data_IF_898841079165
#
_entry.id   IF_898841079165
#
_cell.length_a   1.000
_cell.length_b   1.000
_cell.length_c   1.000
_cell.angle_alpha   90.00
_cell.angle_beta   90.00
_cell.angle_gamma   90.00
#
_symmetry.space_group_name_H-M   'P 1'
#
loop_
_entity.id
_entity.type
_entity.pdbx_description
1 polymer ?
#
# COMPACT_ATOMS: atom_id res chain seq x y z
N UNK A 1 -13.56 15.32 -21.23
CA UNK A 1 -14.27 15.12 -19.99
C UNK A 1 -12.90 16.19 -19.51
N UNK A 2 -11.85 15.77 -19.32
CA UNK A 2 -10.67 16.63 -18.73
C UNK A 2 -9.69 17.52 -20.26
N UNK A 3 -10.79 18.92 -20.41
CA UNK A 3 -9.85 19.42 -21.79
C UNK A 3 -9.75 20.59 -21.32
N UNK A 4 -9.69 21.29 -19.73
CA UNK A 4 -9.23 21.95 -19.40
C UNK A 4 -7.71 22.07 -18.70
N UNK A 5 -6.96 22.32 -19.65
CA UNK A 5 -5.26 22.05 -19.27
C UNK A 5 -4.93 23.41 -18.38
N UNK A 6 -4.71 23.61 -17.07
CA UNK A 6 -4.52 24.58 -16.18
C UNK A 6 -2.58 25.11 -16.69
N UNK A 7 -2.01 24.08 -16.36
CA UNK A 7 -0.36 24.13 -16.57
C UNK A 7 -0.15 23.01 -17.92
N UNK A 8 0.41 23.46 -18.45
CA UNK A 8 0.94 22.37 -19.66
C UNK A 8 2.78 23.03 -19.55
N UNK A 9 3.37 21.85 -18.75
CA UNK A 9 4.76 22.40 -18.56
C UNK A 9 5.72 22.28 -19.63
N UNK A 10 5.67 22.84 -20.52
CA UNK A 10 6.14 22.34 -21.82
C UNK A 10 8.00 22.74 -21.83
N UNK A 11 8.22 22.65 -20.53
CA UNK A 11 9.44 22.38 -20.52
C UNK A 11 10.52 21.51 -21.03
N UNK A 12 10.88 21.71 -22.42
CA UNK A 12 11.79 20.69 -23.48
C UNK A 12 13.33 20.04 -22.93
N UNK A 13 12.82 19.93 -21.17
CA UNK A 13 13.59 18.75 -20.61
C UNK A 13 13.95 17.40 -21.48
N UNK A 14 14.85 17.29 -21.86
CA UNK A 14 15.13 15.61 -22.84
C UNK A 14 14.88 14.67 -21.41
N UNK A 15 14.32 13.65 -22.09
CA UNK A 15 14.15 12.65 -20.99
C UNK A 15 15.20 11.72 -21.09
N UNK A 16 16.04 11.64 -19.69
CA UNK A 16 17.28 11.24 -19.68
C UNK A 16 17.26 9.85 -18.62
N UNK A 17 15.83 9.86 -17.56
CA UNK A 17 16.12 8.60 -16.73
C UNK A 17 14.33 7.64 -16.53
N UNK A 18 14.84 6.52 -16.11
CA UNK A 18 12.94 5.89 -16.32
C UNK A 18 12.18 6.88 -14.93
N UNK A 19 10.92 7.05 -15.54
CA UNK A 19 9.88 7.78 -14.40
C UNK A 19 10.45 6.39 -12.97
N UNK A 20 9.68 6.80 -11.58
CA UNK A 20 9.78 6.11 -10.76
C UNK A 20 8.57 6.90 -9.52
N UNK A 21 7.83 5.72 -9.17
CA UNK A 21 6.98 6.17 -8.21
C UNK A 21 7.70 5.50 -6.63
N UNK A 22 7.58 6.34 -5.89
CA UNK A 22 8.24 5.99 -4.65
C UNK A 22 7.52 6.23 -3.18
N UNK A 23 6.38 5.56 -2.56
CA UNK A 23 5.95 4.91 -1.44
C UNK A 23 6.56 5.35 -0.30
N UNK A 24 6.61 6.59 0.54
CA UNK A 24 7.82 6.69 1.81
C UNK A 24 7.14 5.76 2.72
N UNK A 25 7.97 5.32 3.44
CA UNK A 25 7.92 4.61 4.41
C UNK A 25 7.40 5.60 5.62
N UNK A 26 5.76 5.43 6.30
CA UNK A 26 5.39 5.76 7.20
C UNK A 26 5.34 5.43 8.26
N UNK A 27 6.03 6.32 9.72
CA UNK A 27 6.44 6.59 11.11
C UNK A 27 5.14 4.99 11.38
N UNK A 28 6.19 3.65 12.36
CA UNK A 28 5.28 2.50 12.86
C UNK A 28 4.53 2.62 13.98
N UNK A 29 5.02 3.73 14.76
CA UNK A 29 4.67 3.92 16.45
C UNK A 29 3.26 4.21 16.41
N UNK A 30 2.90 4.86 15.58
CA UNK A 30 1.52 6.12 15.85
C UNK A 30 0.29 5.50 14.63
N UNK A 31 -1.08 5.99 15.05
CA UNK A 31 -2.01 5.47 14.54
C UNK A 31 -2.22 7.04 13.81
N UNK A 32 -1.65 7.78 13.94
CA UNK A 32 -1.65 8.82 12.79
C UNK A 32 -0.39 8.72 11.64
N UNK A 33 -0.60 8.02 10.59
CA UNK A 33 0.22 7.40 9.61
C UNK A 33 -0.05 8.16 8.63
N UNK A 34 0.57 8.90 8.64
CA UNK A 34 0.88 10.07 7.18
C UNK A 34 0.84 9.25 5.63
N UNK A 35 0.73 10.10 4.62
CA UNK A 35 1.16 9.28 3.76
C UNK A 35 1.95 10.71 2.83
N UNK A 36 2.83 9.70 1.69
CA UNK A 36 4.02 10.77 0.96
C UNK A 36 4.55 9.75 0.12
N UNK A 37 4.60 10.76 -1.33
CA UNK A 37 4.68 9.72 -2.42
C UNK A 37 5.93 10.71 -3.66
N UNK A 38 6.97 10.33 -3.63
CA UNK A 38 7.60 10.94 -4.65
C UNK A 38 7.82 10.53 -6.01
N UNK A 39 7.42 11.07 -6.78
CA UNK A 39 7.46 10.75 -7.97
C UNK A 39 8.89 11.52 -8.92
N UNK A 40 9.45 10.47 -9.15
CA UNK A 40 10.58 11.19 -9.96
C UNK A 40 10.29 10.96 -11.73
N UNK A 41 9.79 12.32 -12.31
CA UNK A 41 9.66 12.28 -13.63
C UNK A 41 10.77 11.60 -14.74
N UNK A 42 10.19 11.71 -15.98
CA UNK A 42 11.27 11.07 -16.75
C UNK A 42 12.70 12.65 -16.97
N UNK A 43 12.39 13.38 -16.94
CA UNK A 43 13.01 14.57 -17.37
C UNK A 43 14.05 15.16 -15.74
N UNK A 44 13.98 14.29 -14.68
CA UNK A 44 14.44 14.01 -13.33
C UNK A 44 14.00 15.09 -12.48
N UNK A 45 12.65 15.84 -12.71
CA UNK A 45 11.87 16.71 -12.06
C UNK A 45 11.32 15.91 -10.85
N UNK A 46 10.56 16.27 -10.06
CA UNK A 46 9.63 15.34 -8.92
C UNK A 46 8.63 16.04 -9.03
N UNK A 47 7.65 15.47 -8.93
CA UNK A 47 6.14 15.67 -8.27
C UNK A 47 5.68 15.05 -6.71
N UNK A 48 5.38 15.79 -5.71
CA UNK A 48 4.91 15.26 -4.40
C UNK A 48 3.64 15.01 -4.22
N UNK A 49 2.90 13.91 -3.76
CA UNK A 49 1.93 13.72 -2.92
C UNK A 49 1.91 13.68 -1.89
N UNK A 50 1.38 14.70 -0.75
CA UNK A 50 1.21 14.70 0.47
C UNK A 50 2.55 14.67 0.58
N UNK A 51 2.56 14.48 2.50
CA UNK A 51 4.25 14.65 3.34
C UNK A 51 4.36 13.77 4.54
N UNK A 52 3.14 13.02 4.88
CA UNK A 52 2.92 12.57 6.20
C UNK A 52 3.48 13.82 7.22
N UNK A 53 3.14 13.40 8.54
CA UNK A 53 3.86 14.30 9.74
C UNK A 53 4.94 14.78 9.36
N UNK A 54 5.71 15.04 8.67
CA UNK A 54 7.14 14.90 9.59
C UNK A 54 7.81 14.64 10.46
N UNK A 55 7.14 13.83 11.34
CA UNK A 55 7.49 13.07 12.67
C UNK A 55 8.80 11.84 12.50
N UNK A 56 9.28 11.25 13.16
CA UNK A 56 10.05 10.61 13.54
C UNK A 56 11.05 9.75 12.20
N UNK A 57 11.84 11.33 11.89
CA UNK A 57 13.08 11.36 10.95
C UNK A 57 12.16 11.18 9.26
N UNK A 58 10.80 11.23 8.92
CA UNK A 58 10.12 11.74 7.84
C UNK A 58 10.56 11.95 6.75
N UNK A 59 11.08 13.62 7.74
CA UNK A 59 11.41 14.54 6.41
C UNK A 59 12.67 14.23 6.26
N UNK A 60 13.78 14.20 7.02
CA UNK A 60 14.92 13.40 6.87
C UNK A 60 15.00 12.15 5.42
N UNK A 61 14.11 11.05 5.79
CA UNK A 61 13.80 10.48 4.62
C UNK A 61 13.24 10.80 3.46
N UNK A 62 12.82 11.93 3.06
CA UNK A 62 12.28 12.53 2.08
C UNK A 62 13.26 13.42 1.65
N UNK A 63 14.35 14.28 2.53
CA UNK A 63 15.04 14.36 1.95
C UNK A 63 16.21 13.71 1.08
N UNK A 64 16.44 12.66 1.66
CA UNK A 64 17.24 11.81 1.34
C UNK A 64 17.02 10.89 0.02
N UNK A 65 15.38 10.82 0.24
CA UNK A 65 15.20 10.61 -1.39
C UNK A 65 14.77 10.97 -2.37
N UNK A 66 14.53 12.58 -2.18
CA UNK A 66 14.90 13.34 -3.07
C UNK A 66 16.37 13.26 -3.66
N UNK A 67 17.46 13.64 -2.69
CA UNK A 67 19.12 13.46 -3.01
C UNK A 67 19.10 12.38 -3.79
N UNK A 68 19.43 10.93 -3.15
CA UNK A 68 19.34 9.95 -3.66
C UNK A 68 18.73 9.92 -5.16
N UNK A 69 17.67 9.91 -5.29
CA UNK A 69 16.99 10.02 -6.89
C UNK A 69 17.07 11.52 -7.63
N UNK A 70 17.95 12.33 -7.28
CA UNK A 70 18.41 13.69 -8.33
C UNK A 70 19.27 12.93 -9.05
N UNK A 71 19.30 13.72 -10.00
CA UNK A 71 19.93 13.56 -11.81
C UNK A 71 19.85 14.47 -12.37
N UNK A 72 19.43 15.56 -11.79
CA UNK A 72 19.64 16.89 -12.26
C UNK A 72 20.97 17.86 -11.64
N UNK A 73 21.70 18.03 -11.94
CA UNK A 73 23.09 19.14 -11.74
C UNK A 73 22.56 20.13 -10.56
N UNK A 74 23.03 20.33 -9.68
CA UNK A 74 22.08 21.29 -8.09
C UNK A 74 21.37 20.58 -7.49
N UNK A 75 20.36 21.42 -6.89
CA UNK A 75 19.39 21.18 -5.96
C UNK A 75 18.15 20.30 -6.80
N UNK A 76 17.25 19.21 -6.13
CA UNK A 76 16.51 18.69 -6.73
C UNK A 76 15.41 19.48 -6.77
N UNK A 77 14.85 19.61 -8.11
CA UNK A 77 13.65 20.39 -8.46
C UNK A 77 12.23 20.14 -8.64
N UNK A 78 11.37 20.49 -7.80
CA UNK A 78 9.79 19.71 -7.33
C UNK A 78 9.03 20.34 -8.46
N UNK A 79 8.71 19.87 -9.36
CA UNK A 79 7.70 20.64 -10.33
C UNK A 79 6.27 21.04 -9.67
N UNK A 80 5.79 20.06 -9.08
CA UNK A 80 4.45 20.35 -8.38
C UNK A 80 4.85 19.53 -6.37
N UNK A 81 3.96 20.27 -5.93
CA UNK A 81 3.38 19.19 -4.82
C UNK A 81 2.34 19.50 -4.85
N UNK A 82 1.45 18.31 -4.33
CA UNK A 82 0.40 18.49 -4.24
C UNK A 82 -0.32 17.75 -2.59
N UNK A 83 -1.07 18.61 -2.43
CA UNK A 83 -1.16 18.20 -0.70
C UNK A 83 -3.01 17.48 -0.78
N UNK A 84 -3.62 17.17 -0.60
CA UNK A 84 -4.78 15.82 -0.65
C UNK A 84 -5.87 16.66 0.11
N UNK A 85 -5.25 17.03 1.19
CA UNK A 85 -6.43 17.38 2.14
C UNK A 85 -6.00 18.16 3.65
N UNK A 86 -6.26 18.88 4.31
CA UNK A 86 -6.02 19.54 5.22
C UNK A 86 -5.60 18.81 6.29
N UNK A 87 -5.21 17.95 6.74
CA UNK A 87 -5.40 17.28 8.34
C UNK A 87 -3.60 17.04 7.97
N UNK A 88 -2.82 17.07 9.09
CA UNK A 88 -1.74 17.56 9.89
C UNK A 88 -0.46 16.26 8.99
N UNK A 89 -1.41 14.54 8.88
CA UNK A 89 -0.81 13.74 8.45
C UNK A 89 -0.39 13.49 6.88
N UNK A 90 -0.80 14.68 6.19
CA UNK A 90 -0.82 14.71 5.16
C UNK A 90 0.28 15.99 4.30
N UNK A 91 -0.12 17.21 5.29
CA UNK A 91 0.55 18.23 4.96
C UNK A 91 1.63 18.80 5.93
N UNK A 92 1.57 18.44 7.31
CA UNK A 92 2.70 18.52 8.25
C UNK A 92 4.19 18.18 7.83
N UNK A 93 4.65 17.43 7.36
CA UNK A 93 6.03 17.11 6.42
C UNK A 93 6.18 18.02 5.48
N UNK A 94 5.18 18.80 4.80
CA UNK A 94 5.65 19.52 3.51
C UNK A 94 6.05 21.12 4.52
N UNK A 95 5.27 21.26 5.79
CA UNK A 95 5.62 22.42 6.66
C UNK A 95 7.43 22.36 7.25
N UNK A 96 7.51 21.18 7.81
CA UNK A 96 8.98 20.79 8.33
C UNK A 96 9.97 20.70 7.57
N UNK A 97 9.64 19.77 6.40
CA UNK A 97 10.32 19.84 5.29
C UNK A 97 10.62 21.34 4.78
N UNK A 98 9.83 22.29 4.57
CA UNK A 98 10.07 23.63 4.07
C UNK A 98 11.06 24.46 5.17
N UNK A 99 10.87 24.52 6.28
CA UNK A 99 11.67 25.09 7.53
C UNK A 99 12.76 24.87 7.13
N UNK A 100 13.38 23.04 6.98
CA UNK A 100 14.07 22.78 7.52
C UNK A 100 15.65 22.54 5.80
N UNK A 101 14.51 22.08 5.02
CA UNK A 101 15.12 21.72 3.68
C UNK A 101 14.65 22.72 2.42
N UNK A 102 13.92 23.59 2.53
CA UNK A 102 13.22 24.95 1.81
C UNK A 102 14.77 25.13 0.84
N UNK A 103 15.25 25.49 1.27
CA UNK A 103 16.29 26.39 0.57
C UNK A 103 17.73 25.48 -0.30
N UNK A 104 17.10 24.30 0.30
CA UNK A 104 17.82 23.28 -0.55
C UNK A 104 17.74 22.69 -1.65
N UNK A 105 15.99 22.80 -2.13
CA UNK A 105 15.19 22.55 -3.53
C UNK A 105 14.73 23.20 -3.64
N UNK A 106 13.77 23.26 -5.18
CA UNK A 106 13.36 24.37 -5.91
C UNK A 106 12.13 23.92 -6.28
N UNK A 107 11.08 24.74 -5.52
CA UNK A 107 9.80 24.32 -5.65
C UNK A 107 9.25 25.23 -6.76
N UNK A 108 8.22 24.54 -7.71
CA UNK A 108 7.81 25.40 -8.70
C UNK A 108 6.60 25.97 -8.48
N UNK A 109 5.89 24.62 -8.29
CA UNK A 109 3.94 24.77 -7.80
C UNK A 109 3.96 23.92 -6.69
N UNK A 110 2.96 24.62 -6.07
CA UNK A 110 1.85 23.92 -4.98
C UNK A 110 0.49 23.96 -5.07
N UNK A 111 -0.01 22.91 -4.95
CA UNK A 111 -1.26 22.68 -5.39
C UNK A 111 -2.05 22.46 -3.79
N UNK A 112 -3.09 22.66 -3.47
CA UNK A 112 -4.26 22.37 -2.79
C UNK A 112 -5.37 22.98 -2.71
N UNK A 113 -6.23 22.41 -2.27
CA UNK A 113 -7.59 23.24 -2.03
C UNK A 113 -7.93 22.48 -0.87
N UNK A 114 -8.74 23.88 -0.29
CA UNK A 114 -8.89 23.85 1.22
C UNK A 114 -10.55 24.04 1.12
N UNK A 115 -11.29 23.26 2.27
CA UNK A 115 -13.33 23.10 2.29
C UNK A 115 -13.06 24.95 2.80
N UNK A 116 -14.28 25.75 1.92
CA UNK A 116 -14.32 26.57 2.80
C UNK A 116 -15.30 26.25 4.18
N UNK A 117 -14.93 27.65 5.08
CA UNK A 117 -15.49 27.18 6.56
C UNK A 117 -16.46 26.87 6.66
N UNK A 118 -17.52 27.65 5.90
CA UNK A 118 -19.09 27.26 6.43
C UNK A 118 -19.80 25.66 6.08
N UNK A 119 -18.67 24.67 5.25
CA UNK A 119 -19.24 23.71 4.65
C UNK A 119 -18.83 22.56 5.41
N UNK A 120 -17.63 22.52 6.54
CA UNK A 120 -17.20 21.89 6.86
C UNK A 120 -17.69 21.83 8.59
N UNK A 121 -17.36 21.08 9.25
CA UNK A 121 -18.05 21.08 10.93
C UNK A 121 -16.65 19.23 11.67
N UNK A 122 -16.44 19.92 12.41
CA UNK A 122 -16.09 20.98 13.57
C UNK A 122 -15.41 21.90 13.21
N UNK A 123 -15.24 22.96 13.14
CA UNK A 123 -14.42 24.91 13.01
C UNK A 123 -13.02 24.42 13.54
N UNK A 124 -13.25 23.73 14.68
CA UNK A 124 -11.96 23.34 15.31
C UNK A 124 -10.50 22.39 14.65
N UNK A 125 -10.66 21.71 12.90
CA UNK A 125 -9.76 21.65 12.32
C UNK A 125 -9.36 22.77 11.73
N UNK A 126 -9.65 23.27 11.79
CA UNK A 126 -9.23 25.06 10.94
C UNK A 126 -8.02 25.46 11.51
N UNK A 127 -8.37 25.30 12.64
CA UNK A 127 -6.91 26.14 13.67
C UNK A 127 -5.81 25.16 13.63
N UNK A 128 -5.51 23.88 13.02
CA UNK A 128 -4.01 23.28 12.78
C UNK A 128 -3.74 24.14 11.57
N UNK A 129 -3.71 24.70 10.77
CA UNK A 129 -3.34 25.37 9.65
C UNK A 129 -2.33 26.66 9.67
N UNK A 130 -1.91 27.03 10.95
CA UNK A 130 -1.62 28.33 11.09
C UNK A 130 0.07 27.63 10.58
N UNK A 131 0.32 26.59 10.80
CA UNK A 131 2.31 26.39 10.33
C UNK A 131 2.05 26.82 9.13
N UNK A 132 0.78 25.82 8.73
CA UNK A 132 0.56 25.64 7.09
C UNK A 132 1.02 27.13 6.38
N UNK A 133 -0.07 28.01 6.72
CA UNK A 133 -0.10 29.82 6.64
C UNK A 133 0.67 29.85 6.39
N UNK A 134 1.56 30.22 7.74
CA UNK A 134 3.11 30.48 8.25
C UNK A 134 4.57 30.14 6.85
N UNK A 135 4.29 28.82 6.62
CA UNK A 135 4.97 28.69 5.33
C UNK A 135 5.12 28.97 4.54
N UNK A 136 3.22 28.77 3.77
CA UNK A 136 2.78 29.25 2.46
C UNK A 136 3.16 30.82 2.22
N UNK A 137 2.77 31.62 3.63
CA UNK A 137 3.51 32.67 3.42
C UNK A 137 5.01 33.30 3.45
N UNK A 138 5.47 32.29 3.67
CA UNK A 138 7.05 32.91 3.20
C UNK A 138 7.28 32.38 1.59
N UNK A 139 6.94 31.64 1.20
CA UNK A 139 7.46 31.28 -0.48
C UNK A 139 6.33 31.47 -1.20
N UNK A 140 5.23 31.67 -1.59
CA UNK A 140 4.49 32.92 -1.88
C UNK A 140 4.77 33.36 -3.12
N UNK A 141 5.49 34.04 -3.11
CA UNK A 141 6.44 35.03 -3.68
C UNK A 141 7.01 34.28 -4.58
N UNK A 142 7.59 33.35 -4.77
CA UNK A 142 8.71 32.43 -5.37
C UNK A 142 7.99 31.14 -5.80
N UNK A 143 6.96 31.08 -6.14
CA UNK A 143 6.43 29.56 -6.41
C UNK A 143 5.08 30.05 -6.78
N UNK A 144 4.30 29.27 -7.77
CA UNK A 144 2.69 29.04 -7.68
C UNK A 144 2.15 28.56 -7.14
N UNK A 145 1.09 28.94 -6.41
CA UNK A 145 -0.30 28.50 -5.75
C UNK A 145 -1.26 28.33 -6.20
N UNK A 146 -1.16 27.35 -6.39
CA UNK A 146 -2.80 26.60 -7.23
C UNK A 146 -3.83 25.81 -6.55
N UNK A 147 -4.93 26.32 -6.95
CA UNK A 147 -6.08 25.97 -6.42
C UNK A 147 -6.87 24.67 -7.35
N UNK A 148 -6.61 23.52 -7.35
CA UNK A 148 -7.57 22.69 -8.09
C UNK A 148 -8.94 22.57 -8.38
N UNK A 149 -9.64 22.45 -9.34
CA UNK A 149 -10.71 22.08 -9.25
C UNK A 149 -11.03 21.07 -10.24
N UNK A 150 -12.32 20.18 -9.88
CA UNK A 150 -12.60 18.85 -10.46
C UNK A 150 -12.48 19.25 -12.10
N UNK A 151 -12.41 18.18 -12.57
CA UNK A 151 -12.40 18.85 -14.47
C UNK A 151 -11.11 19.03 -14.72
N UNK A 152 -9.99 19.51 -13.99
CA UNK A 152 -9.12 20.13 -14.58
C UNK A 152 -7.76 19.30 -14.70
N UNK A 153 -6.86 20.02 -15.77
CA UNK A 153 -5.66 19.15 -16.22
C UNK A 153 -4.41 19.76 -15.24
N UNK A 154 -3.67 19.11 -15.01
CA UNK A 154 -2.47 19.53 -14.87
C UNK A 154 -1.15 18.57 -16.07
N UNK A 155 -0.33 19.07 -16.42
CA UNK A 155 1.18 18.38 -17.28
C UNK A 155 1.99 18.85 -16.39
N UNK A 156 2.63 18.44 -15.95
CA UNK A 156 4.44 18.15 -15.44
C UNK A 156 5.08 17.26 -16.31
N UNK A 157 5.97 17.74 -17.06
CA UNK A 157 7.26 16.73 -17.75
C UNK A 157 6.02 15.88 -18.43
N UNK A 158 6.14 14.45 -18.52
CA UNK A 158 5.78 13.26 -18.81
C UNK A 158 4.36 12.60 -18.15
N UNK A 159 4.11 13.44 -16.85
CA UNK A 159 3.45 13.05 -16.01
C UNK A 159 2.17 14.38 -16.27
N UNK A 160 0.53 13.19 -16.44
CA UNK A 160 -0.72 13.71 -17.15
C UNK A 160 -1.39 13.58 -14.94
N UNK A 161 -2.35 14.30 -14.91
CA UNK A 161 -3.26 14.75 -13.61
C UNK A 161 -4.26 15.06 -14.09
N UNK A 162 -5.25 14.04 -13.97
CA UNK A 162 -6.92 14.54 -14.25
C UNK A 162 -7.27 14.77 -12.55
N UNK A 163 -7.89 16.01 -12.70
CA UNK A 163 -8.62 16.38 -11.36
C UNK A 163 -9.74 15.52 -11.15
N UNK A 164 -10.37 14.68 -10.65
CA UNK A 164 -11.55 13.59 -10.92
C UNK A 164 -12.27 14.53 -9.38
N UNK A 165 -11.86 14.52 -8.37
CA UNK A 165 -12.66 15.58 -7.69
C UNK A 165 -12.33 16.75 -6.96
N UNK A 166 -12.45 17.20 -6.70
CA UNK A 166 -12.05 18.60 -5.17
C UNK A 166 -13.62 18.75 -4.68
N UNK A 167 -12.96 19.11 -3.23
CA UNK A 167 -14.14 19.70 -1.82
C UNK A 167 -15.09 20.03 -2.77
N UNK A 168 -15.71 21.64 -3.42
CA UNK A 168 -16.71 21.69 -4.10
C UNK A 168 -17.32 21.09 -4.61
N UNK A 169 -17.26 19.64 -5.19
CA UNK A 169 -18.15 18.90 -5.52
C UNK A 169 -19.11 18.34 -4.61
N UNK A 170 -18.89 18.42 -3.51
CA UNK A 170 -19.65 18.09 -2.60
C UNK A 170 -20.86 19.34 -2.30
N UNK A 171 -20.50 20.82 -2.24
CA UNK A 171 -21.50 22.01 -2.18
C UNK A 171 -22.76 21.89 -2.73
N UNK A 172 -23.76 22.32 -1.91
CA UNK A 172 -24.03 23.00 -0.74
C UNK A 172 -23.66 22.01 0.19
N UNK A 173 -23.73 20.55 0.09
CA UNK A 173 -23.90 19.59 1.28
C UNK A 173 -22.52 19.85 2.73
N UNK A 174 -22.65 19.55 3.21
CA UNK A 174 -21.96 19.76 4.87
C UNK A 174 -20.80 18.47 4.43
N UNK A 175 -19.59 18.76 4.53
CA UNK A 175 -18.71 17.57 5.04
C UNK A 175 -18.23 17.45 6.05
N UNK A 176 -18.13 16.24 6.54
CA UNK A 176 -18.74 15.58 8.13
C UNK A 176 -17.33 15.69 8.73
N UNK A 177 -15.97 15.79 7.55
CA UNK A 177 -14.55 15.96 8.25
C UNK A 177 -13.56 15.98 6.82
N UNK A 178 -12.65 16.75 7.18
CA UNK A 178 -11.39 17.26 6.17
C UNK A 178 -11.31 15.95 5.05
N UNK A 179 -11.03 14.47 5.36
CA UNK A 179 -10.93 13.50 4.57
C UNK A 179 -11.88 13.68 3.88
N UNK A 180 -13.20 13.89 3.46
CA UNK A 180 -14.26 13.72 2.40
C UNK A 180 -14.01 14.64 1.35
N UNK A 181 -13.15 15.42 1.96
CA UNK A 181 -12.48 16.73 1.23
C UNK A 181 -11.38 17.03 0.17
N UNK A 182 -10.97 15.27 0.20
CA UNK A 182 -9.78 14.66 -0.26
C UNK A 182 -9.52 15.63 -2.12
N UNK A 183 -8.38 15.96 -2.28
CA UNK A 183 -8.29 15.70 -4.00
C UNK A 183 -8.33 14.78 -4.51
N UNK A 184 -8.59 14.18 -5.24
CA UNK A 184 -8.91 12.50 -6.81
C UNK A 184 -7.53 13.59 -7.37
N UNK A 185 -6.95 12.72 -7.81
CA UNK A 185 -6.36 12.46 -9.13
C UNK A 185 -6.28 11.52 -9.62
N UNK A 186 -6.70 11.26 -11.10
CA UNK A 186 -5.93 10.16 -11.87
C UNK A 186 -4.63 10.30 -12.88
N UNK A 187 -3.53 9.99 -12.12
CA UNK A 187 -2.67 9.97 -13.20
C UNK A 187 -1.82 9.24 -14.27
N UNK A 188 -1.40 9.41 -15.09
CA UNK A 188 -0.87 8.83 -16.65
C UNK A 188 0.47 9.28 -16.27
N UNK A 189 1.09 8.05 -16.43
CA UNK A 189 2.65 8.09 -16.53
C UNK A 189 3.10 7.31 -17.38
N UNK A 190 3.98 6.95 -17.84
CA UNK A 190 5.12 6.14 -18.84
C UNK A 190 3.86 4.97 -19.29
N UNK A 191 2.48 5.58 -19.68
CA UNK A 191 1.67 4.47 -20.30
C UNK A 191 0.65 3.58 -19.05
N UNK A 192 0.81 4.18 -17.94
CA UNK A 192 0.35 3.30 -16.75
C UNK A 192 -0.85 4.63 -15.94
N UNK A 193 -2.45 4.05 -15.44
CA UNK A 193 -2.78 4.69 -14.70
C UNK A 193 -2.50 4.58 -13.42
N UNK A 194 -2.36 5.84 -12.36
CA UNK A 194 -2.60 5.49 -11.46
C UNK A 194 -3.58 6.30 -10.37
N UNK A 195 -4.29 5.97 -9.64
CA UNK A 195 -5.50 6.70 -9.33
C UNK A 195 -5.06 7.19 -7.60
N UNK A 196 -5.01 8.12 -6.87
CA UNK A 196 -4.66 8.61 -6.06
C UNK A 196 -5.65 8.86 -5.32
N UNK A 197 -6.66 9.29 -4.14
CA UNK A 197 -7.29 8.93 -3.56
C UNK A 197 -7.01 9.90 -2.14
N UNK A 198 -6.29 10.40 -1.59
CA UNK A 198 -5.46 11.06 -0.48
C UNK A 198 -6.78 10.15 0.44
N UNK A 199 -7.50 10.71 1.39
CA UNK A 199 -8.26 10.10 2.66
C UNK A 199 -9.58 9.62 1.91
N UNK A 200 -9.99 9.92 0.76
CA UNK A 200 -11.37 9.89 0.43
C UNK A 200 -11.72 8.99 0.83
N UNK A 201 -13.40 9.20 1.53
CA UNK A 201 -14.33 8.50 2.30
C UNK A 201 -15.57 8.48 1.69
N UNK A 202 -16.20 7.76 1.98
CA UNK A 202 -17.52 7.07 1.72
C UNK A 202 -18.37 8.08 0.69
N UNK A 203 -18.71 9.27 1.63
CA UNK A 203 -19.61 10.46 0.74
C UNK A 203 -18.73 10.68 -0.06
N UNK A 204 -17.69 11.22 -0.57
CA UNK A 204 -17.05 12.23 -2.13
C UNK A 204 -17.08 10.53 -2.79
N UNK A 205 -16.52 9.27 -2.28
CA UNK A 205 -16.67 8.11 -3.29
C UNK A 205 -18.10 8.04 -4.29
N UNK A 206 -19.07 7.66 -3.07
CA UNK A 206 -20.56 7.67 -3.55
C UNK A 206 -20.75 8.60 -4.58
N UNK A 207 -20.55 9.86 -4.17
CA UNK A 207 -20.50 10.56 -5.27
C UNK A 207 -20.00 10.63 -6.72
N UNK A 208 -18.26 10.29 -6.62
CA UNK A 208 -17.91 10.01 -7.90
C UNK A 208 -18.49 9.10 -8.54
N UNK A 209 -18.51 7.82 -7.94
CA UNK A 209 -19.33 6.60 -8.30
C UNK A 209 -20.69 7.17 -9.39
N UNK A 210 -21.02 7.92 -8.64
CA UNK A 210 -22.64 8.25 -9.78
C UNK A 210 -22.27 9.24 -10.43
N UNK A 211 -21.18 10.28 -10.58
CA UNK A 211 -20.90 11.14 -11.51
C UNK A 211 -20.13 10.30 -12.79
N UNK A 212 -19.12 10.03 -12.83
CA UNK A 212 -18.26 9.28 -13.39
C UNK A 212 -18.93 7.58 -13.75
N UNK A 213 -18.66 6.93 -15.16
CA UNK A 213 -18.30 5.83 -15.55
C UNK A 213 -17.54 5.00 -15.21
N UNK A 214 -17.65 3.50 -15.00
CA UNK A 214 -16.00 3.24 -14.77
C UNK A 214 -14.98 3.21 -15.09
N UNK A 215 -14.93 3.68 -16.72
CA UNK A 215 -13.79 3.94 -17.66
C UNK A 215 -12.98 4.66 -16.97
N UNK A 216 -13.48 5.81 -16.00
CA UNK A 216 -12.50 7.04 -15.50
C UNK A 216 -11.62 6.52 -14.62
N UNK A 217 -12.00 5.01 -13.74
CA UNK A 217 -11.46 5.01 -12.27
C UNK A 217 -10.90 3.77 -12.97
N UNK A 218 -10.80 3.11 -14.00
CA UNK A 218 -10.15 2.06 -14.39
C UNK A 218 -8.32 2.57 -14.41
N UNK A 219 -7.70 1.55 -13.48
CA UNK A 219 -6.05 2.45 -13.39
C UNK A 219 -5.56 0.73 -13.35
N UNK A 220 -4.37 0.33 -12.90
CA UNK A 220 -3.41 0.16 -12.92
C UNK A 220 -2.82 -0.22 -11.45
N UNK A 221 -2.69 1.13 -10.85
CA UNK A 221 -2.10 1.33 -9.60
C UNK A 221 -2.89 2.32 -8.59
N UNK A 222 -3.32 1.81 -7.50
CA UNK A 222 -4.43 2.55 -6.51
C UNK A 222 -3.63 2.83 -5.32
N UNK A 223 -3.75 3.70 -4.87
CA UNK A 223 -3.09 4.52 -3.61
C UNK A 223 -5.18 4.51 -2.06
N UNK A 224 -4.94 3.20 -1.88
CA UNK A 224 -5.99 2.91 -0.71
C UNK A 224 -6.12 4.64 -0.26
N UNK A 225 -7.68 4.78 0.07
CA UNK A 225 -7.78 6.11 0.32
C UNK A 225 -7.68 5.75 2.09
N UNK A 226 -7.42 6.71 2.74
CA UNK A 226 -7.78 7.12 4.12
C UNK A 226 -7.13 5.83 4.69
N UNK A 227 -5.54 5.54 4.96
CA UNK A 227 -4.72 4.16 5.31
C UNK A 227 -5.80 3.08 5.06
N UNK A 228 -7.01 2.91 4.29
CA UNK A 228 -7.66 1.96 4.45
C UNK A 228 -8.55 1.91 5.80
N UNK A 229 -8.35 2.90 6.40
CA UNK A 229 -9.46 3.05 7.33
C UNK A 229 -10.57 3.88 7.14
N UNK A 230 -11.97 3.43 7.12
CA UNK A 230 -12.84 4.00 6.33
C UNK A 230 -12.94 4.11 5.19
N UNK A 231 -12.20 3.73 4.65
CA UNK A 231 -11.93 3.79 2.88
C UNK A 231 -12.54 3.92 1.81
N UNK A 232 -12.80 5.16 0.63
CA UNK A 232 -13.26 4.64 -0.29
C UNK A 232 -14.62 4.00 -0.34
N UNK A 233 -15.80 3.61 -0.93
CA UNK A 233 -16.20 2.71 -0.71
C UNK A 233 -16.17 1.34 -1.87
N UNK A 234 -16.46 -0.23 -1.69
CA UNK A 234 -16.25 -1.23 -2.38
C UNK A 234 -16.31 -0.79 -3.90
N UNK A 235 -17.67 -0.30 -4.28
CA UNK A 235 -17.97 -0.14 -5.43
C UNK A 235 -17.17 0.85 -6.39
N UNK A 236 -16.55 1.67 -5.90
CA UNK A 236 -15.16 2.55 -6.31
C UNK A 236 -13.97 2.05 -6.64
N UNK A 237 -13.63 0.96 -5.65
CA UNK A 237 -12.61 -0.10 -6.00
C UNK A 237 -12.98 -1.14 -6.85
N UNK A 238 -14.20 -1.59 -7.33
CA UNK A 238 -14.28 -2.00 -8.39
C UNK A 238 -14.51 -1.40 -9.53
N UNK A 239 -14.69 -0.49 -9.69
CA UNK A 239 -14.42 0.82 -11.01
C UNK A 239 -13.27 0.45 -11.19
N UNK A 240 -12.46 0.96 -10.33
CA UNK A 240 -10.66 1.04 -10.38
C UNK A 240 -10.07 -0.04 -10.37
N UNK A 241 -10.44 -1.40 -10.04
CA UNK A 241 -10.17 -2.52 -10.75
C UNK A 241 -8.51 -2.58 -10.65
N UNK A 242 -7.69 -2.25 -9.94
CA UNK A 242 -6.45 -2.27 -9.62
C UNK A 242 -5.48 -3.61 -10.28
N UNK A 243 -4.04 -3.20 -10.08
CA UNK A 243 -3.18 -4.65 -10.17
C UNK A 243 -2.40 -4.58 -9.04
N UNK A 244 -1.73 -3.29 -8.71
CA UNK A 244 -1.14 -2.58 -7.41
C UNK A 244 -1.68 -1.87 -6.51
N UNK A 245 -1.65 -2.12 -5.45
CA UNK A 245 -1.98 -1.46 -4.04
C UNK A 245 -0.82 -0.43 -3.88
N UNK A 246 -0.92 0.48 -3.29
CA UNK A 246 0.05 1.23 -2.16
C UNK A 246 -0.70 1.70 -1.18
N UNK A 247 -0.70 0.90 0.12
CA UNK A 247 -1.60 1.15 1.04
C UNK A 247 -0.69 1.70 2.24
N UNK A 248 -0.98 3.26 2.32
CA UNK A 248 -0.22 4.15 2.94
C UNK A 248 -0.70 3.60 4.71
N UNK A 249 -0.08 2.54 5.08
CA UNK A 249 -0.67 2.35 6.55
C UNK A 249 0.49 1.32 7.41
N UNK A 250 0.34 1.94 8.72
CA UNK A 250 1.71 0.82 9.49
C UNK A 250 1.09 -0.60 9.46
N UNK A 251 2.50 -1.39 9.44
CA UNK A 251 2.12 -2.75 9.07
C UNK A 251 1.34 -3.27 10.61
N UNK A 252 1.49 -2.97 11.23
CA UNK A 252 0.21 -3.55 12.36
C UNK A 252 -1.32 -3.12 12.64
N UNK A 253 -1.78 -2.14 11.38
CA UNK A 253 -2.92 -1.65 11.19
C UNK A 253 -3.67 -2.19 10.15
N UNK A 254 -2.46 -3.11 8.67
CA UNK A 254 -2.92 -3.13 7.95
C UNK A 254 -3.86 -4.85 8.19
N UNK A 255 -3.48 -5.91 9.01
CA UNK A 255 -4.25 -6.97 9.26
C UNK A 255 -5.43 -6.21 9.90
N UNK A 256 -6.04 -5.10 10.17
CA UNK A 256 -7.23 -5.24 10.99
C UNK A 256 -7.82 -4.52 9.91
N UNK A 257 -7.62 -3.18 9.44
CA UNK A 257 -7.95 -2.52 7.70
C UNK A 257 -8.48 -3.44 6.93
N UNK A 258 -7.64 -4.43 6.50
CA UNK A 258 -7.84 -4.82 4.83
C UNK A 258 -9.24 -5.53 5.23
N UNK A 259 -9.66 -6.04 6.24
CA UNK A 259 -10.73 -7.01 6.34
C UNK A 259 -12.24 -5.90 6.81
N UNK A 260 -12.15 -4.85 6.47
CA UNK A 260 -13.51 -4.20 6.63
C UNK A 260 -13.79 -3.89 5.22
N UNK A 261 -15.47 -4.07 5.16
CA UNK A 261 -16.35 -4.32 4.31
C UNK A 261 -16.19 -3.08 2.71
N UNK A 262 -15.82 -1.94 3.15
CA UNK A 262 -15.26 -1.40 1.79
C UNK A 262 -14.00 -1.50 1.15
N UNK A 263 -13.11 -2.49 2.06
CA UNK A 263 -11.76 -3.11 1.45
C UNK A 263 -11.92 -4.33 0.48
N UNK A 264 -12.85 -4.73 1.23
CA UNK A 264 -13.48 -6.55 0.61
C UNK A 264 -12.77 -6.60 -0.80
N UNK A 265 -13.09 -6.19 -1.47
CA UNK A 265 -12.47 -5.82 -2.80
C UNK A 265 -11.17 -6.20 -3.36
N UNK A 266 -10.64 -5.05 -2.49
CA UNK A 266 -9.32 -5.12 -2.41
C UNK A 266 -8.35 -6.33 -1.83
N UNK A 267 -8.70 -7.22 -1.29
CA UNK A 267 -8.34 -8.33 -0.70
C UNK A 267 -8.86 -9.61 -1.52
N UNK A 268 -10.13 -9.40 -2.26
CA UNK A 268 -10.31 -10.96 -3.00
C UNK A 268 -10.32 -10.83 -3.89
N UNK A 269 -9.76 -9.72 -4.99
CA UNK A 269 -9.58 -9.63 -6.14
C UNK A 269 -8.69 -10.14 -6.90
N UNK A 270 -8.85 -11.72 -7.88
CA UNK A 270 -8.17 -11.72 -8.19
C UNK A 270 -6.54 -11.53 -9.51
N UNK A 271 -7.05 -10.03 -9.70
CA UNK A 271 -6.47 -8.97 -10.33
C UNK A 271 -5.45 -8.37 -9.51
N UNK A 272 -5.51 -8.09 -8.40
CA UNK A 272 -4.37 -7.54 -7.51
C UNK A 272 -2.86 -8.43 -7.36
N UNK A 273 -1.81 -7.54 -7.78
CA UNK A 273 -0.82 -8.54 -8.11
C UNK A 273 -0.09 -8.15 -6.63
N UNK A 274 0.31 -7.33 -6.28
CA UNK A 274 1.08 -6.68 -5.33
C UNK A 274 0.50 -5.45 -4.33
N UNK A 275 0.96 -5.67 -3.33
CA UNK A 275 0.37 -4.48 -2.23
C UNK A 275 1.88 -4.64 -1.81
N UNK A 276 1.45 -3.29 -1.50
CA UNK A 276 2.98 -2.38 -0.91
C UNK A 276 2.41 -1.56 0.16
N UNK A 277 2.98 -2.35 1.69
CA UNK A 277 2.01 -1.55 2.90
C UNK A 277 3.52 -0.48 3.14
N UNK A 278 3.12 0.99 3.48
CA UNK A 278 3.84 2.08 4.21
C UNK A 278 5.07 1.88 5.36
N UNK A 279 4.23 0.94 5.69
CA UNK A 279 5.01 0.90 7.36
C UNK A 279 5.74 -0.33 7.11
N UNK A 280 6.21 -1.05 6.40
CA UNK A 280 6.68 -2.09 6.28
C UNK A 280 8.22 -2.06 5.34
N UNK A 281 8.14 -0.80 4.72
CA UNK A 281 9.60 -0.76 3.79
C UNK A 281 9.14 0.86 2.96
N UNK A 282 10.13 1.41 2.51
CA UNK A 282 9.62 2.12 1.21
C UNK A 282 9.75 1.63 0.24
N UNK A 283 8.70 1.85 -1.25
CA UNK A 283 8.94 1.00 -1.90
C UNK A 283 8.71 1.53 -3.69
N UNK A 284 9.94 1.38 -4.04
CA UNK A 284 9.68 2.21 -5.03
C UNK A 284 9.67 1.38 -6.55
N UNK A 285 8.59 1.94 -7.34
CA UNK A 285 7.87 1.50 -8.27
C UNK A 285 9.05 2.23 -9.84
N UNK A 286 9.76 1.29 -10.62
CA UNK A 286 9.85 1.65 -11.95
C UNK A 286 8.84 1.88 -12.95
N UNK A 287 8.10 2.75 -13.55
CA UNK A 287 6.69 2.83 -14.34
C UNK A 287 7.12 2.46 -15.35
N UNK A 288 8.70 2.50 -15.87
CA UNK A 288 8.86 1.44 -17.63
C UNK A 288 9.10 0.17 -17.42
N UNK A 289 8.68 -0.31 -16.25
CA UNK A 289 8.54 -2.20 -16.03
C UNK A 289 7.21 -2.69 -16.42
N UNK A 290 7.20 -3.63 -17.00
CA UNK A 290 5.83 -4.06 -17.29
C UNK A 290 4.93 -4.36 -15.92
N UNK A 291 3.85 -4.16 -15.74
CA UNK A 291 2.92 -4.92 -14.39
C UNK A 291 2.94 -6.46 -14.60
N UNK A 292 3.54 -7.53 -13.99
CA UNK A 292 3.58 -8.95 -13.91
C UNK A 292 2.37 -9.13 -14.75
N UNK A 293 2.75 -9.97 -15.91
CA UNK A 293 1.00 -10.54 -16.54
C UNK A 293 0.58 -11.41 -15.79
N UNK A 294 -0.91 -11.51 -15.35
CA UNK A 294 -1.93 -12.71 -14.55
C UNK A 294 -2.55 -13.72 -15.36
N UNK A 295 -1.91 -14.59 -14.71
CA UNK A 295 -2.85 -15.32 -15.64
C UNK A 295 -3.94 -15.95 -14.18
N UNK A 296 -5.26 -16.13 -14.45
CA UNK A 296 -6.55 -16.30 -13.49
C UNK A 296 -6.00 -17.68 -12.95
N UNK A 297 -6.01 -17.67 -12.05
CA UNK A 297 -6.09 -19.26 -11.49
C UNK A 297 -7.10 -20.14 -12.22
N UNK A 298 -7.96 -20.16 -12.57
CA UNK A 298 -9.36 -21.09 -12.96
C UNK A 298 -8.40 -21.18 -14.70
N UNK A 299 -7.78 -20.77 -15.25
CA UNK A 299 -7.14 -20.64 -16.38
C UNK A 299 -5.46 -21.90 -16.07
N UNK A 300 -5.43 -21.66 -15.28
CA UNK A 300 -3.88 -22.71 -14.61
C UNK A 300 -4.47 -24.67 -15.04
N UNK A 301 -3.91 -25.21 -15.24
CA UNK A 301 -4.11 -27.11 -15.49
C UNK A 301 -4.00 -27.92 -14.14
N UNK A 302 -4.93 -28.71 -13.90
CA UNK A 302 -4.15 -29.18 -12.60
C UNK A 302 -2.80 -30.30 -12.52
N UNK A 303 -2.03 -29.84 -11.67
CA UNK A 303 -0.85 -30.37 -11.35
C UNK A 303 0.25 -28.72 -11.94
N UNK A 304 0.02 -27.91 -12.05
CA UNK A 304 0.53 -26.81 -12.90
C UNK A 304 0.76 -25.81 -11.76
N UNK A 305 2.05 -25.34 -11.87
CA UNK A 305 2.64 -24.41 -10.71
C UNK A 305 2.18 -23.06 -10.98
N UNK A 306 1.00 -22.78 -9.80
CA UNK A 306 0.57 -20.98 -9.55
C UNK A 306 1.22 -20.31 -9.14
N UNK A 307 2.07 -20.55 -7.98
CA UNK A 307 3.10 -19.96 -7.50
C UNK A 307 4.18 -20.59 -7.00
N UNK A 308 5.34 -19.65 -7.25
CA UNK A 308 7.13 -20.59 -5.98
C UNK A 308 7.64 -19.22 -6.33
N UNK A 309 8.24 -19.39 -4.88
CA UNK A 309 9.36 -19.03 -4.69
C UNK A 309 10.30 -19.33 -3.90
N UNK A 310 11.39 -18.91 -4.28
CA UNK A 310 12.83 -19.06 -4.12
C UNK A 310 13.67 -18.22 -2.96
N UNK A 311 13.53 -16.98 -3.11
CA UNK A 311 13.88 -16.42 -2.18
C UNK A 311 14.72 -15.36 -2.99
N UNK A 312 14.77 -15.24 -4.33
CA UNK A 312 15.47 -14.21 -5.29
C UNK A 312 15.36 -13.17 -4.95
N UNK A 313 15.99 -12.32 -3.97
CA UNK A 313 15.93 -11.06 -3.86
C UNK A 313 16.55 -10.59 -2.53
N UNK A 314 16.55 -9.45 -1.97
CA UNK A 314 17.25 -8.33 -1.36
C UNK A 314 16.00 -8.74 0.45
N UNK A 315 15.05 -7.97 -0.33
CA UNK A 315 13.84 -7.66 0.80
C UNK A 315 12.52 -8.72 1.20
N UNK A 316 11.97 -9.06 1.65
CA UNK A 316 10.61 -9.77 1.90
C UNK A 316 9.23 -8.79 1.05
N UNK A 317 9.79 -7.40 1.03
CA UNK A 317 8.52 -6.86 0.28
C UNK A 317 8.45 -6.65 -0.74
N UNK A 318 9.68 -6.93 -1.60
CA UNK A 318 10.23 -6.89 -2.97
C UNK A 318 9.09 -8.51 -3.83
N UNK A 319 9.07 -9.32 -2.70
CA UNK A 319 8.11 -10.64 -2.89
C UNK A 319 6.43 -10.18 -3.04
N UNK A 320 5.89 -9.41 -2.77
CA UNK A 320 4.89 -8.91 -2.21
C UNK A 320 4.38 -9.16 -1.25
N UNK A 321 5.09 -10.16 -0.07
CA UNK A 321 4.65 -10.57 1.59
C UNK A 321 4.18 -9.41 1.81
N UNK A 322 3.76 -9.70 3.32
CA UNK A 322 3.29 -9.09 4.63
C UNK A 322 3.87 -9.55 5.82
N UNK A 323 5.09 -8.99 6.72
CA UNK A 323 4.97 -9.52 7.96
C UNK A 323 4.87 -8.18 9.13
N UNK A 324 4.12 -8.86 10.32
CA UNK A 324 3.70 -8.39 11.30
C UNK A 324 3.83 -8.98 12.28
N UNK A 325 4.05 -8.03 13.23
CA UNK A 325 4.12 -8.61 14.95
C UNK A 325 3.51 -7.86 15.84
N UNK A 326 2.39 -8.71 15.88
CA UNK A 326 1.20 -7.76 16.93
C UNK A 326 1.54 -8.36 18.42
N UNK A 327 0.58 -7.23 19.16
CA UNK A 327 0.25 -7.77 20.59
C UNK A 327 0.09 -6.37 21.36
N UNK A 328 -0.28 -6.73 23.00
CA UNK A 328 -1.37 -5.31 23.15
C UNK A 328 -0.45 -4.14 24.13
N UNK A 329 1.17 -4.60 23.71
CA UNK A 329 1.88 -3.67 24.08
C UNK A 329 2.97 -2.93 23.69
N UNK A 330 2.81 -2.64 22.25
CA UNK A 330 3.70 -2.44 21.84
C UNK A 330 4.45 -3.05 20.19
N UNK A 331 3.81 -2.21 18.98
CA UNK A 331 4.26 -2.85 18.00
C UNK A 331 5.95 -2.68 17.63
N UNK A 332 6.52 -4.22 17.48
CA UNK A 332 7.42 -3.63 16.17
C UNK A 332 7.20 -4.46 15.37
N UNK A 333 8.16 -4.06 13.82
CA UNK A 333 8.37 -4.55 12.80
C UNK A 333 8.65 -5.93 12.91
N UNK A 334 8.05 -6.66 11.87
CA UNK A 334 8.41 -8.28 12.15
C UNK A 334 9.78 -7.80 11.45
N UNK A 335 10.92 -8.94 11.54
CA UNK A 335 12.12 -8.76 11.61
C UNK A 335 11.63 -9.92 10.18
N UNK A 336 12.39 -9.55 9.05
CA UNK A 336 12.05 -10.75 7.91
C UNK A 336 13.00 -10.51 7.55
N UNK A 337 14.00 -11.01 6.56
CA UNK A 337 15.09 -10.97 6.17
C UNK A 337 15.28 -12.01 4.96
N UNK A 338 16.03 -11.50 3.82
CA UNK A 338 15.86 -12.85 2.70
C UNK A 338 17.31 -12.78 2.41
N UNK A 339 18.28 -13.90 2.76
CA UNK A 339 19.75 -14.25 2.40
C UNK A 339 19.77 -15.77 1.79
N UNK A 340 20.67 -15.65 0.62
CA UNK A 340 21.25 -16.81 0.08
C UNK A 340 19.86 -17.55 -0.24
N UNK A 341 19.07 -17.12 -0.59
CA UNK A 341 17.72 -18.08 -1.03
C UNK A 341 16.66 -18.57 -0.18
N UNK A 342 16.87 -17.84 1.23
CA UNK A 342 16.35 -18.07 2.35
C UNK A 342 15.20 -17.40 2.94
N UNK A 343 14.04 -17.18 3.27
CA UNK A 343 13.46 -16.20 4.23
C UNK A 343 13.60 -16.43 5.58
N UNK A 344 14.06 -15.77 6.35
CA UNK A 344 14.26 -15.75 7.77
C UNK A 344 13.28 -14.84 8.46
N UNK A 345 12.11 -15.36 9.29
CA UNK A 345 11.24 -14.77 9.87
C UNK A 345 11.55 -14.98 11.47
N UNK A 346 11.10 -13.73 12.08
CA UNK A 346 12.22 -13.38 13.51
C UNK A 346 11.64 -13.49 14.67
N UNK A 347 10.76 -13.97 15.87
CA UNK A 347 9.99 -13.23 16.79
C UNK A 347 10.32 -13.82 18.03
N UNK A 348 11.65 -12.91 18.65
CA UNK A 348 11.63 -12.81 20.15
C UNK A 348 10.63 -12.42 21.10
N UNK A 349 9.65 -12.32 20.94
CA UNK A 349 8.86 -12.03 21.92
C UNK A 349 7.71 -12.74 22.09
N UNK A 350 7.61 -13.13 23.65
CA UNK A 350 6.75 -14.47 23.58
C UNK A 350 5.70 -14.04 24.16
N UNK A 351 4.65 -13.11 23.92
CA UNK A 351 3.82 -12.15 24.52
C UNK A 351 3.06 -12.09 22.88
N UNK A 352 3.74 -12.25 21.73
CA UNK A 352 3.32 -11.29 20.36
C UNK A 352 3.66 -12.64 19.20
N UNK A 353 2.53 -12.51 18.19
CA UNK A 353 3.07 -13.06 17.42
C UNK A 353 3.28 -12.77 16.24
N UNK A 354 4.31 -12.93 15.43
CA UNK A 354 4.63 -12.53 14.13
C UNK A 354 3.80 -12.94 12.76
N UNK A 355 3.11 -12.74 12.34
CA UNK A 355 2.32 -12.93 11.13
C UNK A 355 2.61 -12.77 9.81
N UNK A 356 3.04 -13.50 8.99
CA UNK A 356 3.96 -13.28 7.62
C UNK A 356 2.35 -13.56 6.74
N UNK A 357 1.40 -12.37 6.43
CA UNK A 357 1.11 -12.78 4.40
C UNK A 357 2.21 -13.62 3.73
N UNK A 358 1.96 -14.11 3.14
CA UNK A 358 3.11 -15.09 1.83
C UNK A 358 2.53 -14.96 0.76
N UNK A 359 0.76 -15.14 0.40
CA UNK A 359 0.34 -15.35 -0.85
C UNK A 359 -0.99 -14.03 -0.70
N UNK A 360 -0.67 -13.06 -1.66
CA UNK A 360 -1.74 -12.21 -1.80
C UNK A 360 -3.40 -12.82 -2.47
N UNK A 361 -4.76 -11.95 -1.99
CA UNK A 361 -5.43 -12.75 -2.49
C UNK A 361 -5.75 -13.18 -3.63
N UNK A 362 -5.24 -12.52 -4.56
CA UNK A 362 -5.47 -12.61 -6.00
C UNK A 362 -4.57 -14.10 -6.52
N UNK A 363 -3.67 -14.35 -5.83
CA UNK A 363 -2.87 -15.73 -6.60
C UNK A 363 -3.21 -16.61 -6.54
N UNK A 364 -4.81 -16.69 -5.42
CA UNK A 364 -5.75 -18.35 -5.60
C UNK A 364 -6.76 -17.96 -5.28
N UNK A 365 -7.80 -17.87 -6.24
CA UNK A 365 -8.96 -17.70 -6.33
C UNK A 365 -9.62 -18.47 -4.04
N UNK A 366 -11.16 -17.56 -4.78
CA UNK A 366 -11.81 -18.27 -3.16
C UNK A 366 -12.02 -19.63 -3.51
N UNK A 367 -11.97 -20.46 -2.48
CA UNK A 367 -12.21 -21.78 -2.98
C UNK A 367 -11.78 -22.68 -3.54
N UNK A 368 -10.19 -22.28 -3.98
CA UNK A 368 -9.57 -23.24 -5.01
C UNK A 368 -9.21 -24.64 -4.45
N UNK A 369 -8.99 -25.65 -5.04
CA UNK A 369 -8.46 -26.95 -5.01
C UNK A 369 -6.75 -26.51 -5.28
N UNK A 370 -6.15 -26.79 -4.40
CA UNK A 370 -4.79 -26.48 -4.60
C UNK A 370 -3.93 -27.86 -3.36
N UNK A 371 -2.51 -27.53 -3.78
CA UNK A 371 -1.61 -28.05 -2.94
C UNK A 371 -0.66 -27.16 -2.55
N UNK A 372 -0.43 -26.99 -1.24
CA UNK A 372 0.89 -25.72 -1.05
C UNK A 372 1.74 -26.72 -0.42
N UNK A 373 3.34 -26.76 -1.29
CA UNK A 373 4.63 -27.45 -0.30
C UNK A 373 5.17 -25.89 0.20
N UNK A 374 6.40 -26.41 1.19
CA UNK A 374 6.75 -25.42 1.99
C UNK A 374 7.80 -26.40 2.15
N UNK A 375 9.40 -25.97 2.28
CA UNK A 375 10.43 -26.35 3.50
C UNK A 375 10.77 -24.76 4.40
N UNK A 376 11.60 -25.79 5.45
CA UNK A 376 12.00 -25.06 6.22
C UNK A 376 12.68 -25.19 7.68
N UNK A 377 13.00 -24.71 8.17
CA UNK A 377 13.64 -25.18 9.97
C UNK A 377 12.86 -24.02 10.73
N UNK A 378 12.97 -24.56 11.81
CA UNK A 378 12.51 -23.69 13.12
C UNK A 378 13.43 -23.83 13.98
N UNK A 379 13.62 -22.94 15.11
CA UNK A 379 14.34 -22.46 16.25
C UNK A 379 13.83 -23.27 17.34
N UNK A 380 14.77 -24.10 18.29
CA UNK A 380 15.05 -24.72 19.20
C UNK A 380 13.50 -23.91 20.10
N UNK A 381 12.93 -24.73 21.23
CA UNK A 381 12.10 -24.48 22.04
C UNK A 381 11.18 -23.14 21.43
N UNK A 382 10.59 -23.23 20.07
CA UNK A 382 9.42 -21.98 20.00
C UNK A 382 8.05 -22.35 20.30
N UNK A 383 7.61 -21.55 20.82
CA UNK A 383 5.81 -21.72 21.32
C UNK A 383 5.04 -21.85 20.41
N UNK A 384 4.97 -21.46 19.61
CA UNK A 384 3.84 -21.93 18.50
C UNK A 384 4.26 -21.92 16.62
N UNK A 385 4.32 -22.62 16.01
CA UNK A 385 3.95 -22.51 14.52
C UNK A 385 2.82 -22.93 13.92
N UNK A 386 2.31 -21.67 12.92
CA UNK A 386 0.82 -22.02 12.37
C UNK A 386 1.01 -21.64 10.71
N UNK A 387 -0.20 -22.05 10.28
CA UNK A 387 -0.96 -21.41 8.93
C UNK A 387 -1.93 -21.31 9.24
N UNK A 388 -2.48 -20.57 8.70
CA UNK A 388 -3.65 -19.73 8.81
C UNK A 388 -4.50 -19.41 6.89
N UNK A 389 -5.32 -19.20 6.77
CA UNK A 389 -5.89 -18.67 5.65
C UNK A 389 -7.57 -17.99 5.74
N UNK A 390 -7.78 -17.76 6.92
CA UNK A 390 -9.51 -17.52 7.30
C UNK A 390 -9.58 -16.29 6.39
N UNK A 391 -10.47 -15.11 6.19
CA UNK A 391 -11.40 -14.46 5.95
C UNK A 391 -11.78 -14.00 7.07
N UNK A 392 -12.15 -14.12 8.65
CA UNK A 392 -12.79 -13.98 9.27
C UNK A 392 -12.12 -12.52 9.70
N UNK A 393 -12.66 -11.54 10.48
CA UNK A 393 -12.32 -10.41 10.72
C UNK A 393 -11.22 -10.90 12.19
N UNK A 394 -9.71 -10.91 11.89
CA UNK A 394 -9.24 -11.02 12.91
C UNK A 394 -9.20 -9.94 14.18
N UNK A 395 -9.91 -9.36 15.06
CA UNK A 395 -9.48 -8.75 15.52
C UNK A 395 -8.11 -9.14 17.18
N UNK A 396 -8.04 -10.45 17.13
CA UNK A 396 -7.37 -11.04 17.37
C UNK A 396 -7.10 -12.61 17.08
N UNK A 397 -5.93 -12.53 16.91
CA UNK A 397 -5.47 -14.27 16.28
C UNK A 397 -5.51 -15.17 17.44
N UNK A 398 -6.01 -16.13 17.35
CA UNK A 398 -6.62 -16.73 18.24
C UNK A 398 -6.06 -18.27 17.54
N UNK A 399 -5.48 -18.92 18.65
CA UNK A 399 -4.57 -20.13 18.18
C UNK A 399 -5.35 -21.55 17.43
N UNK A 400 -6.72 -21.05 17.84
CA UNK A 400 -7.78 -22.01 17.55
C UNK A 400 -8.30 -21.96 15.99
N UNK A 401 -7.89 -20.71 15.75
CA UNK A 401 -8.15 -21.19 14.17
C UNK A 401 -7.07 -20.68 13.11
N UNK A 402 -6.03 -21.48 13.20
CA UNK A 402 -4.95 -21.63 12.55
C UNK A 402 -4.19 -23.22 12.95
N UNK A 403 -3.47 -23.96 11.63
CA UNK A 403 -3.85 -24.46 11.48
C UNK A 403 -2.17 -25.21 12.18
N UNK A 404 -1.83 -25.49 13.32
CA UNK A 404 -0.78 -25.52 14.00
C UNK A 404 -0.02 -26.81 14.01
N UNK A 405 1.22 -26.18 13.16
CA UNK A 405 2.39 -27.12 12.53
C UNK A 405 3.29 -27.31 13.90
N UNK A 406 4.30 -28.77 13.96
CA UNK A 406 4.63 -29.26 14.81
C UNK A 406 5.88 -29.91 13.91
N UNK A 407 6.93 -29.39 13.48
CA UNK A 407 8.13 -29.71 12.97
C UNK A 407 9.17 -30.61 14.18
N UNK A 408 10.14 -30.82 13.89
CA UNK A 408 10.97 -31.41 15.52
C UNK A 408 11.85 -29.87 15.04
N UNK A 409 12.12 -29.37 16.08
CA UNK A 409 13.06 -28.28 16.29
C UNK A 409 14.30 -28.26 15.23
N UNK A 410 15.18 -27.17 14.77
CA UNK A 410 16.34 -27.15 14.24
C UNK A 410 16.42 -28.80 13.19
N UNK A 411 15.82 -29.38 12.91
CA UNK A 411 15.56 -29.77 11.63
C UNK A 411 14.84 -29.05 10.32
N UNK A 412 15.12 -29.87 9.34
CA UNK A 412 14.53 -29.37 7.99
C UNK A 412 13.69 -30.48 7.90
N UNK A 413 12.31 -29.62 7.65
CA UNK A 413 10.92 -30.08 7.47
C UNK A 413 10.83 -29.86 5.88
N UNK A 414 9.45 -30.59 5.49
CA UNK A 414 8.80 -30.58 4.50
C UNK A 414 7.23 -30.63 4.93
N UNK A 415 6.54 -29.56 4.14
CA UNK A 415 5.23 -29.76 4.58
C UNK A 415 4.01 -29.51 3.22
N UNK A 416 3.43 -30.70 2.93
CA UNK A 416 2.36 -30.58 1.73
C UNK A 416 1.31 -30.40 2.67
N UNK A 417 0.59 -29.34 1.87
CA UNK A 417 -1.03 -29.42 2.54
C UNK A 417 -2.24 -29.54 0.88
N UNK A 418 -2.99 -30.21 1.14
CA UNK A 418 -4.18 -30.68 -0.03
C UNK A 418 -5.23 -30.23 0.77
N UNK A 419 -5.45 -29.10 -0.48
CA UNK A 419 -7.06 -28.49 0.09
C UNK A 419 -8.19 -29.09 -1.10
N UNK A 420 -9.02 -29.36 -0.60
CA UNK A 420 -9.76 -30.03 -1.12
C UNK A 420 -11.01 -29.15 -0.90
N UNK A 421 -11.70 -28.52 -1.98
CA UNK A 421 -12.69 -27.31 -1.48
C UNK A 421 -14.18 -27.75 -1.90
N UNK A 422 -14.15 -29.11 -2.98
CA UNK A 422 -15.40 -29.47 -3.70
C UNK A 422 -15.52 -31.00 -2.39
N UNK A 423 -14.66 -31.42 -1.39
CA UNK A 423 -15.13 -32.58 -0.49
C UNK A 423 -14.85 -31.84 0.82
N UNK A 424 -14.31 -30.38 1.07
CA UNK A 424 -14.37 -29.18 2.21
C UNK A 424 -13.56 -30.15 3.14
N UNK A 425 -12.60 -30.56 2.72
CA UNK A 425 -11.11 -31.11 3.56
C UNK A 425 -9.83 -31.13 3.33
N UNK A 426 -9.08 -30.65 3.93
CA UNK A 426 -7.65 -30.12 4.14
C UNK A 426 -6.83 -30.92 4.75
N UNK A 427 -5.65 -32.04 3.68
CA UNK A 427 -4.86 -32.70 4.52
C UNK A 427 -3.52 -32.63 4.65
N UNK A 428 -2.79 -32.33 5.54
CA UNK A 428 -1.58 -31.97 6.39
C UNK A 428 -0.58 -32.97 6.07
N UNK A 429 0.67 -33.02 5.57
CA UNK A 429 1.80 -34.35 5.38
C UNK A 429 3.03 -33.61 5.93
N UNK A 430 4.01 -33.86 7.17
CA UNK A 430 5.01 -33.86 7.50
C UNK A 430 5.88 -34.71 7.09
N UNK A 431 7.34 -34.24 6.18
CA UNK A 431 7.88 -35.60 5.41
C UNK A 431 7.45 -36.37 4.94
N UNK A 432 6.33 -36.86 4.05
CA UNK A 432 5.55 -37.18 3.41
C UNK A 432 4.49 -38.47 3.92
N UNK A 433 4.21 -38.24 5.63
CA UNK A 433 3.35 -38.88 6.36
C UNK A 433 2.43 -37.81 6.92
N UNK A 434 1.16 -38.11 6.62
CA UNK A 434 -0.38 -37.73 6.95
C UNK A 434 0.05 -37.52 8.29
N UNK A 435 -0.03 -36.27 8.90
CA UNK A 435 -0.17 -35.88 10.11
C UNK A 435 -1.44 -35.02 10.92
N UNK A 436 -2.06 -34.38 10.01
CA UNK A 436 -3.55 -33.54 10.15
C UNK A 436 -4.52 -33.90 9.32
N UNK A 437 -5.87 -33.90 9.38
CA UNK A 437 -6.83 -33.72 8.66
C UNK A 437 -8.09 -32.92 9.06
N UNK A 438 -8.50 -31.93 8.36
CA UNK A 438 -9.15 -30.78 9.12
C UNK A 438 -10.58 -30.50 7.74
N UNK A 439 -11.28 -29.55 8.59
CA UNK A 439 -12.61 -29.08 6.90
C UNK A 439 -11.94 -27.69 6.76
N UNK A 440 -12.02 -27.48 5.34
CA UNK A 440 -11.70 -26.67 4.80
C UNK A 440 -12.84 -26.01 4.03
N UNK A 441 -12.97 -24.40 4.49
CA UNK A 441 -13.71 -23.84 4.21
C UNK A 441 -13.61 -22.38 3.02
N UNK A 442 -12.72 -21.45 3.16
CA UNK A 442 -12.11 -20.59 2.73
C UNK A 442 -10.87 -20.30 2.74
N UNK A 443 -10.53 -19.97 1.83
CA UNK A 443 -9.10 -18.85 1.57
C UNK A 443 -9.21 -17.44 1.41
N UNK A 444 -8.47 -16.39 2.37
CA UNK A 444 -8.66 -15.58 2.24
C UNK A 444 -7.38 -14.92 1.91
N UNK A 445 -6.09 -15.56 2.24
CA UNK A 445 -4.30 -15.24 2.27
C UNK A 445 -3.85 -16.80 2.88
N UNK A 446 -2.56 -16.59 2.50
CA UNK A 446 -2.04 -17.81 3.23
C UNK A 446 -0.81 -16.91 3.67
N UNK A 447 -1.10 -17.40 5.52
CA UNK A 447 0.14 -16.92 6.32
C UNK A 447 0.44 -17.90 7.24
N UNK A 448 2.02 -17.41 7.45
CA UNK A 448 2.67 -18.21 8.22
C UNK A 448 2.56 -17.24 9.54
N UNK A 449 2.60 -17.86 10.77
CA UNK A 449 2.31 -17.51 11.94
C UNK A 449 3.41 -17.77 13.05
N UNK A 450 4.21 -17.61 13.62
CA UNK A 450 4.88 -17.81 14.69
C UNK A 450 5.43 -16.75 16.17
N UNK A 451 5.69 -17.77 17.15
CA UNK A 451 5.58 -16.92 18.79
C UNK A 451 7.02 -17.56 19.15
N UNK A 452 7.56 -16.98 19.51
CA UNK A 452 9.17 -16.67 20.40
C UNK A 452 9.62 -17.67 19.48
N UNK A 453 9.85 -17.75 18.14
CA UNK A 453 10.71 -18.69 17.40
C UNK A 453 11.21 -17.62 16.02
N UNK A 454 12.55 -18.42 15.59
CA UNK A 454 12.85 -17.94 14.36
C UNK A 454 12.17 -19.11 13.04
N UNK A 455 11.55 -19.13 11.91
CA UNK A 455 11.59 -19.63 10.96
C UNK A 455 12.05 -19.26 9.93
N UNK A 456 13.01 -20.22 9.26
CA UNK A 456 13.77 -19.90 7.91
C UNK A 456 13.16 -20.89 6.88
N UNK A 457 12.67 -20.35 6.25
CA UNK A 457 11.93 -20.97 4.77
C UNK A 457 12.71 -20.72 3.44
N UNK A 458 12.98 -21.67 2.72
CA UNK A 458 13.79 -21.72 1.59
C UNK A 458 13.03 -22.37 0.22
N UNK A 459 11.46 -22.57 0.32
CA UNK A 459 10.99 -22.65 -0.77
C UNK A 459 9.52 -22.75 -0.50
N UNK A 460 8.89 -22.16 -1.09
CA UNK A 460 7.34 -22.45 -1.32
C UNK A 460 6.68 -22.75 -2.53
N UNK A 461 5.82 -23.58 -2.65
CA UNK A 461 4.71 -23.46 -4.15
C UNK A 461 3.70 -23.86 -3.92
N UNK A 462 3.03 -23.58 -4.52
CA UNK A 462 1.38 -23.68 -4.44
C UNK A 462 1.02 -24.33 -6.36
N UNK A 463 0.67 -25.03 -6.31
CA UNK A 463 0.49 -26.22 -7.44
C UNK A 463 -1.22 -26.12 -7.54
N UNK A 464 -1.88 -26.15 -8.94
CA UNK A 464 -3.16 -26.20 -8.62
C UNK A 464 -4.21 -27.96 -8.71
N UNK A 465 -5.09 -27.44 -8.35
CA UNK A 465 -5.41 -29.20 -7.74
C UNK A 465 -5.00 -29.70 -6.84
N UNK A 466 -5.40 -31.51 -6.44
CA UNK A 466 -4.62 -32.11 -5.96
C UNK A 466 -4.69 -33.38 -6.46
#
# INVERSE_FOLDING_TARGET
MFNNIIIKDDNNFPLIVSPLITQMRTAYFSMDCGMCYVIRLSDGRFVLLDSNTGEYEETERLWDTLNSQNVIDGKPRIAAWFISHAHIDHFGGFVKFMDKYGDKVLLENLLYHWPESKYVYPASELNSLDNFDRVVGKIKNHINIITPHSGEKYIFGDAEFDVLFACEDLYPEFIPNFNDSSLVLMMKLAGKKVLWLGDMQKQGAEYMCQKYPKEVFECDILQVGHHGYNSACDTLHRMADPEILLWPCPDFWYPVVKYWDENKYLITSPKIRTIHISGQAESVLDMTKPIPCFKPYKEFKKGETVYEEKFEGDRVIDLGWSCITGGSTGYKAALASISKGECVLENSFPENYTVCQFVQPGLIELNPDFSLEFTGKISKNYDYFGLFWDYSKPTVFSEDKALKLLPESEEEFKYVLKADFNNKTAKLYLNGNLVNEMEYTEIGGLHFIIKNATLTLSNIKITRGI
#
